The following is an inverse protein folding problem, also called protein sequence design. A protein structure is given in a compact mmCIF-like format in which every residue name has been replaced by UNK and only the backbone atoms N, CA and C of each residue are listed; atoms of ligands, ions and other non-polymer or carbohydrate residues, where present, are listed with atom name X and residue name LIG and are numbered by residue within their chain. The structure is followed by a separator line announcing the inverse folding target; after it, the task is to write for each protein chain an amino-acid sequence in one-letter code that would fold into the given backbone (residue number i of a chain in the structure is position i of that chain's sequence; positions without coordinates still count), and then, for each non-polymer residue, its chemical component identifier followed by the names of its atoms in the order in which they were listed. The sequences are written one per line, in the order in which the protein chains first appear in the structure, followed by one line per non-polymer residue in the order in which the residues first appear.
data_IF_831232868840
#
_entry.id   IF_831232868840
#
_cell.length_a   1.000
_cell.length_b   1.000
_cell.length_c   1.000
_cell.angle_alpha   90.00
_cell.angle_beta   90.00
_cell.angle_gamma   90.00
#
_symmetry.space_group_name_H-M   'P 1'
#
loop_
_entity.id
_entity.type
_entity.pdbx_description
1 polymer ?
#
# COMPACT_ATOMS: atom_id res chain seq x y z
N UNK A 1 5.68 -41.71 -5.28
CA UNK A 1 4.34 -42.47 -5.14
C UNK A 1 3.27 -41.28 -4.77
N UNK A 2 2.33 -41.39 -5.20
CA UNK A 2 1.77 -39.93 -4.79
C UNK A 2 1.25 -39.78 -3.72
N UNK A 3 1.29 -38.94 -2.56
CA UNK A 3 0.46 -38.54 -1.39
C UNK A 3 -0.56 -38.93 -1.38
N UNK A 4 -1.45 -39.64 -0.47
CA UNK A 4 -2.85 -39.92 -0.58
C UNK A 4 -3.29 -38.83 0.28
N UNK A 5 -4.00 -38.06 0.04
CA UNK A 5 -4.89 -36.99 0.61
C UNK A 5 -5.15 -37.32 2.05
N UNK A 6 -4.39 -37.41 3.03
CA UNK A 6 -4.90 -36.92 4.36
C UNK A 6 -6.23 -36.89 4.89
N UNK A 7 -7.62 -36.94 5.39
CA UNK A 7 -8.59 -36.18 5.37
C UNK A 7 -8.91 -35.05 6.55
N UNK A 8 -7.48 -34.76 7.53
CA UNK A 8 -7.33 -34.93 8.24
C UNK A 8 -6.92 -32.80 8.70
N UNK A 9 -5.69 -32.91 7.22
CA UNK A 9 -5.33 -31.94 7.24
C UNK A 9 -4.95 -31.44 5.77
N UNK A 10 -4.58 -30.28 5.55
CA UNK A 10 -3.81 -29.84 3.95
C UNK A 10 -3.15 -28.73 4.26
N UNK A 11 -2.00 -28.82 3.48
CA UNK A 11 -1.08 -27.83 3.86
C UNK A 11 -1.49 -26.64 2.00
N UNK A 12 -1.19 -25.34 2.56
CA UNK A 12 -1.50 -24.41 1.33
C UNK A 12 -0.70 -23.21 2.09
N UNK A 13 -0.22 -22.92 0.71
CA UNK A 13 0.70 -21.48 0.58
C UNK A 13 -0.19 -20.66 0.22
N UNK A 14 0.03 -19.15 1.07
CA UNK A 14 -0.75 -18.23 1.20
C UNK A 14 -0.25 -16.70 1.60
N UNK A 15 -0.54 -16.02 1.89
CA UNK A 15 -0.39 -14.28 2.37
C UNK A 15 -1.05 -13.92 3.09
N UNK A 16 -0.49 -13.32 4.08
CA UNK A 16 -1.26 -12.97 5.19
C UNK A 16 -0.78 -11.28 5.10
N UNK A 17 -1.93 -10.33 5.06
CA UNK A 17 -1.63 -8.92 5.43
C UNK A 17 -1.58 -8.62 7.02
N UNK A 18 -0.65 -7.56 7.45
CA UNK A 18 0.05 -7.50 8.60
C UNK A 18 0.04 -5.77 8.82
N UNK A 19 0.32 -5.42 9.81
CA UNK A 19 0.52 -3.79 10.35
C UNK A 19 2.37 -4.34 9.97
N UNK A 20 2.92 -2.95 9.41
CA UNK A 20 4.59 -3.23 10.20
C UNK A 20 4.88 -1.96 10.83
N UNK A 21 5.22 -2.51 12.15
CA UNK A 21 5.66 -1.99 12.92
C UNK A 21 7.45 -1.71 12.65
N UNK A 22 7.46 -0.15 12.13
CA UNK A 22 8.65 0.07 11.28
C UNK A 22 9.51 1.18 12.69
N UNK A 23 10.63 -0.06 12.76
CA UNK A 23 11.93 0.44 14.16
C UNK A 23 12.29 1.30 13.75
N UNK A 24 12.35 2.65 13.85
CA UNK A 24 13.42 3.97 13.43
C UNK A 24 14.71 3.82 14.17
N UNK A 25 14.49 3.41 15.35
CA UNK A 25 14.68 4.01 16.35
C UNK A 25 15.62 2.94 17.33
N UNK A 26 17.13 2.31 18.39
CA UNK A 26 17.15 1.21 18.54
C UNK A 26 16.93 1.79 20.30
N UNK A 27 16.46 3.46 20.27
CA UNK A 27 15.61 3.27 21.99
C UNK A 27 14.19 3.06 22.61
N UNK A 28 14.46 1.85 23.09
CA UNK A 28 12.94 0.92 23.66
C UNK A 28 12.15 2.75 24.31
N UNK A 29 12.56 3.00 25.37
CA UNK A 29 12.44 3.95 26.05
C UNK A 29 11.50 5.18 25.23
N UNK A 30 12.62 5.66 24.46
CA UNK A 30 11.90 6.52 23.11
C UNK A 30 10.19 6.24 22.52
N UNK A 31 10.80 4.81 21.60
CA UNK A 31 9.55 4.03 20.95
C UNK A 31 8.18 3.83 22.46
N UNK A 32 9.03 3.91 23.15
CA UNK A 32 7.36 3.62 24.55
C UNK A 32 6.86 4.68 24.72
N UNK A 33 7.65 5.53 25.05
CA UNK A 33 6.89 7.44 25.35
C UNK A 33 6.24 7.66 24.05
N UNK A 34 6.57 8.01 23.30
CA UNK A 34 5.98 8.40 21.62
C UNK A 34 4.56 7.01 21.27
N UNK A 35 4.74 5.93 21.91
CA UNK A 35 3.55 4.80 21.63
C UNK A 35 2.25 5.44 22.43
N UNK A 36 3.10 5.61 23.77
CA UNK A 36 1.67 6.25 24.86
C UNK A 36 1.30 7.28 24.52
N UNK A 37 2.13 8.28 24.20
CA UNK A 37 1.56 9.38 24.10
C UNK A 37 0.80 9.60 22.91
N UNK A 38 0.87 8.59 21.93
CA UNK A 38 -0.23 8.86 20.71
C UNK A 38 -1.38 7.92 20.72
N UNK A 39 -1.21 6.95 21.95
CA UNK A 39 -2.48 6.22 22.37
C UNK A 39 -3.29 6.59 23.45
N UNK A 40 -2.81 7.47 24.05
CA UNK A 40 -3.34 8.33 24.91
C UNK A 40 -5.12 8.81 25.38
N UNK A 41 -5.23 9.11 23.73
CA UNK A 41 -6.60 9.23 23.61
C UNK A 41 -7.17 7.97 22.68
N UNK A 42 -6.80 6.83 22.07
CA UNK A 42 -7.77 5.72 21.67
C UNK A 42 -6.96 4.18 22.20
N UNK A 43 -7.37 3.79 23.40
CA UNK A 43 -6.67 2.34 24.15
C UNK A 43 -7.04 1.75 23.26
N UNK A 44 -7.94 1.45 22.23
CA UNK A 44 -8.57 0.18 21.47
C UNK A 44 -8.21 0.01 20.27
N UNK A 45 -7.92 1.28 20.52
CA UNK A 45 -7.17 1.26 18.22
C UNK A 45 -6.40 0.21 17.87
N UNK A 46 -5.75 -0.70 18.40
CA UNK A 46 -5.10 -1.61 18.41
C UNK A 46 -5.17 -3.12 18.45
N UNK A 47 -6.55 -2.87 19.46
CA UNK A 47 -6.72 -4.31 20.52
C UNK A 47 -6.80 -5.47 19.70
N UNK A 48 -5.79 -6.07 19.17
CA UNK A 48 -5.66 -7.74 18.93
C UNK A 48 -4.85 -7.94 17.97
N UNK A 49 -4.59 -6.89 17.14
CA UNK A 49 -4.14 -6.52 15.38
C UNK A 49 -2.94 -7.14 15.50
N UNK A 50 -2.25 -8.01 14.39
CA UNK A 50 -1.07 -9.04 14.28
C UNK A 50 0.02 -7.96 13.59
N UNK A 51 0.84 -7.94 14.10
CA UNK A 51 2.09 -6.97 13.86
C UNK A 51 3.32 -7.36 13.33
N UNK A 52 3.87 -7.45 12.25
CA UNK A 52 5.24 -7.36 11.85
C UNK A 52 6.30 -6.56 12.25
N UNK A 53 7.27 -6.77 13.01
CA UNK A 53 8.49 -6.19 13.70
C UNK A 53 9.22 -5.80 12.34
N UNK A 54 9.31 -4.41 11.79
CA UNK A 54 10.25 -3.98 10.69
C UNK A 54 11.63 -3.67 11.11
N UNK A 55 12.30 -4.38 11.33
CA UNK A 55 13.78 -3.27 11.55
C UNK A 55 14.92 -3.11 10.43
N UNK A 56 14.13 -3.22 9.60
CA UNK A 56 15.29 -2.55 8.10
C UNK A 56 15.79 -1.05 8.06
N UNK A 57 15.19 -0.67 8.55
CA UNK A 57 15.16 0.77 9.02
C UNK A 57 16.57 1.66 9.88
N UNK A 58 16.96 0.30 11.07
CA UNK A 58 17.93 0.52 11.68
C UNK A 58 18.92 0.82 10.65
N UNK A 59 20.16 1.48 11.23
CA UNK A 59 21.25 1.75 10.59
C UNK A 59 22.61 0.89 11.18
N UNK A 60 22.97 0.63 10.22
CA UNK A 60 24.56 -0.25 10.60
C UNK A 60 24.33 -1.17 11.17
N UNK A 61 25.20 -0.77 12.87
CA UNK A 61 25.33 -1.39 13.93
C UNK A 61 24.08 -1.19 14.94
N UNK A 62 23.29 -0.24 14.83
CA UNK A 62 22.10 -0.27 15.51
C UNK A 62 21.50 -1.68 15.62
N UNK A 63 21.15 -1.55 16.82
CA UNK A 63 20.39 -3.37 17.91
C UNK A 63 19.68 -2.70 18.41
N UNK A 64 18.13 -3.24 18.39
CA UNK A 64 17.24 -3.41 19.11
C UNK A 64 17.10 -4.82 19.98
N UNK A 65 16.77 -4.58 20.95
CA UNK A 65 16.55 -5.77 22.07
C UNK A 65 14.90 -6.43 21.24
N UNK A 66 14.67 -6.97 20.56
CA UNK A 66 13.37 -7.61 19.80
C UNK A 66 12.63 -8.12 20.62
N UNK A 67 12.92 -9.10 21.86
CA UNK A 67 12.07 -9.46 22.65
C UNK A 67 11.62 -8.12 23.90
N UNK A 68 12.25 -7.55 24.39
CA UNK A 68 11.63 -6.52 24.70
C UNK A 68 10.58 -5.71 23.98
N UNK A 69 11.04 -5.43 23.06
CA UNK A 69 10.53 -5.01 22.05
C UNK A 69 8.91 -5.28 21.54
N UNK A 70 8.89 -6.25 21.98
CA UNK A 70 7.64 -7.51 21.46
C UNK A 70 6.64 -7.56 22.56
N UNK A 71 7.42 -7.37 23.81
CA UNK A 71 7.11 -7.46 25.41
C UNK A 71 6.12 -5.87 25.32
N UNK A 72 6.54 -5.03 24.99
CA UNK A 72 6.10 -3.73 25.08
C UNK A 72 4.99 -3.42 23.85
N UNK A 73 5.02 -3.65 22.51
CA UNK A 73 4.01 -4.00 21.99
C UNK A 73 3.04 -4.65 22.56
N UNK A 74 3.03 -5.65 23.06
CA UNK A 74 1.61 -6.93 23.55
C UNK A 74 1.15 -6.10 24.66
N UNK A 75 1.96 -5.50 25.46
CA UNK A 75 1.22 -4.43 27.16
C UNK A 75 0.39 -3.23 26.39
N UNK A 76 0.52 -3.01 24.42
CA UNK A 76 -0.55 -2.10 23.98
C UNK A 76 -1.36 -3.34 23.03
N UNK A 77 -1.48 -4.27 23.58
CA UNK A 77 -2.48 -5.33 23.11
C UNK A 77 -2.08 -5.64 21.48
N UNK A 78 -1.10 -5.16 20.89
CA UNK A 78 -0.39 -5.53 19.90
C UNK A 78 -0.47 -6.77 19.69
N UNK A 79 -0.10 -8.04 18.79
CA UNK A 79 0.21 -9.45 18.91
C UNK A 79 1.47 -9.46 17.33
N UNK A 80 2.84 -9.50 18.36
CA UNK A 80 3.86 -9.51 17.63
C UNK A 80 4.35 -11.02 16.15
N UNK A 81 4.18 -11.40 15.13
CA UNK A 81 4.03 -12.36 14.43
C UNK A 81 5.45 -13.16 14.12
N UNK A 82 6.45 -11.82 13.92
CA UNK A 82 7.74 -12.10 13.55
C UNK A 82 8.22 -10.95 13.20
N UNK A 83 9.45 -10.95 12.42
CA UNK A 83 10.60 -9.88 12.06
C UNK A 83 10.95 -10.18 11.03
N UNK A 84 11.20 -8.65 9.95
CA UNK A 84 11.00 -8.08 9.32
C UNK A 84 13.02 -7.77 9.35
N UNK A 85 13.48 -8.53 8.48
CA UNK A 85 15.38 -8.08 8.82
C UNK A 85 15.79 -8.44 7.33
N UNK A 86 16.94 -7.41 7.38
CA UNK A 86 17.93 -8.01 6.53
C UNK A 86 18.58 -9.20 6.46
N UNK A 87 19.43 -9.61 5.69
CA UNK A 87 19.95 -11.44 5.71
C UNK A 87 21.20 -10.35 6.81
N UNK A 88 21.93 -9.32 6.56
CA UNK A 88 22.75 -8.87 8.13
C UNK A 88 22.42 -8.40 9.45
N UNK A 89 21.16 -8.71 9.10
CA UNK A 89 20.11 -8.51 10.55
C UNK A 89 19.57 -9.51 11.22
N UNK A 90 19.44 -10.70 10.41
CA UNK A 90 18.89 -11.82 10.82
C UNK A 90 19.32 -12.73 11.93
N UNK A 91 20.63 -12.62 12.10
CA UNK A 91 21.78 -13.23 13.81
C UNK A 91 21.21 -12.65 15.07
N UNK A 92 20.77 -11.31 14.36
CA UNK A 92 20.29 -10.80 16.33
C UNK A 92 18.81 -10.23 16.43
N UNK A 93 18.13 -10.02 15.25
CA UNK A 93 16.73 -9.99 14.97
C UNK A 93 15.84 -11.14 14.74
N UNK A 94 16.46 -12.35 14.55
CA UNK A 94 15.11 -13.45 14.91
C UNK A 94 15.40 -13.70 16.03
N UNK A 95 14.31 -14.65 17.10
CA UNK A 95 14.22 -14.93 18.52
C UNK A 95 13.30 -15.96 18.57
N UNK A 96 13.48 -16.92 19.37
CA UNK A 96 12.95 -17.77 19.18
C UNK A 96 11.20 -17.22 19.69
N UNK A 97 9.54 -17.89 19.54
CA UNK A 97 8.70 -17.72 19.02
C UNK A 97 8.16 -15.94 18.15
N UNK A 98 9.38 -15.43 17.47
CA UNK A 98 9.20 -14.42 16.52
C UNK A 98 10.54 -14.62 15.37
N UNK A 99 9.32 -15.51 14.01
CA UNK A 99 10.51 -16.36 12.89
C UNK A 99 11.06 -15.02 11.75
N UNK A 100 11.51 -14.91 10.99
CA UNK A 100 11.81 -13.71 10.35
C UNK A 100 10.73 -14.08 9.33
N UNK A 101 10.05 -13.19 8.94
CA UNK A 101 9.06 -13.21 7.87
C UNK A 101 9.81 -12.07 6.69
N UNK A 102 9.07 -13.06 5.67
CA UNK A 102 9.56 -12.65 4.32
C UNK A 102 8.69 -11.65 4.25
N UNK A 103 9.04 -10.55 3.99
CA UNK A 103 8.33 -9.14 3.52
C UNK A 103 8.64 -8.85 1.89
N UNK A 104 7.70 -9.79 0.94
CA UNK A 104 7.89 -9.34 0.03
C UNK A 104 6.65 -7.74 -0.20
N UNK A 105 7.56 -6.98 0.08
CA UNK A 105 7.50 -5.59 -0.90
C UNK A 105 7.29 -6.12 -2.08
N UNK A 106 6.36 -6.39 -2.90
CA UNK A 106 5.98 -7.07 -4.30
C UNK A 106 7.15 -5.76 -5.21
N UNK A 107 8.57 -6.72 -5.30
CA UNK A 107 9.04 -6.44 -6.41
C UNK A 107 9.23 -7.57 -7.34
N UNK A 108 8.59 -6.74 -8.06
CA UNK A 108 8.00 -7.76 -9.84
C UNK A 108 9.55 -7.89 -10.11
N UNK A 109 9.77 -9.57 -9.91
CA UNK A 109 11.47 -9.61 -11.05
C UNK A 109 11.25 -9.14 -12.55
N UNK A 110 12.02 -8.73 -12.82
CA UNK A 110 12.70 -8.02 -14.10
C UNK A 110 13.74 -9.44 -14.67
N UNK A 111 13.08 -10.74 -15.05
CA UNK A 111 13.75 -11.47 -16.05
C UNK A 111 12.54 -12.70 -16.40
N UNK A 112 12.04 -12.41 -17.46
CA UNK A 112 11.49 -13.43 -18.22
C UNK A 112 10.00 -12.82 -19.45
N UNK A 113 11.29 -12.10 -20.17
CA UNK A 113 10.97 -11.26 -21.90
C UNK A 113 12.15 -11.17 -22.80
N UNK A 114 13.37 -12.38 -22.49
CA UNK A 114 14.09 -12.25 -23.58
C UNK A 114 14.33 -13.53 -24.22
N UNK A 115 12.91 -13.98 -25.22
CA UNK A 115 12.97 -15.38 -26.25
C UNK A 115 11.85 -15.30 -26.33
N UNK A 116 11.64 -13.98 -27.59
CA UNK A 116 10.65 -14.37 -28.78
C UNK A 116 10.33 -13.23 -29.25
N UNK A 117 11.14 -12.89 -30.71
CA UNK A 117 10.95 -12.20 -31.68
C UNK A 117 11.71 -12.22 -32.26
N UNK A 118 13.36 -12.53 -33.10
CA UNK A 118 14.29 -12.46 -34.01
C UNK A 118 13.32 -13.53 -35.13
N UNK A 119 12.84 -12.17 -36.15
CA UNK A 119 12.68 -13.23 -37.01
C UNK A 119 11.81 -12.37 -38.18
N UNK A 120 12.19 -11.18 -39.53
CA UNK A 120 11.91 -10.45 -40.65
C UNK A 120 11.65 -9.32 -39.99
N UNK A 121 12.66 -8.20 -40.40
CA UNK A 121 12.63 -8.06 -41.95
C UNK A 121 13.91 -6.95 -42.52
N UNK A 122 14.93 -7.16 -43.09
CA UNK A 122 16.51 -7.08 -43.57
C UNK A 122 15.81 -6.08 -44.41
N UNK A 123 16.06 -5.09 -44.52
CA UNK A 123 16.80 -3.60 -45.78
C UNK A 123 15.35 -2.55 -45.78
N UNK A 124 16.54 -1.32 -45.66
CA UNK A 124 16.87 -0.36 -46.86
C UNK A 124 17.94 1.12 -46.15
N UNK A 125 18.89 0.59 -46.42
CA UNK A 125 19.66 1.94 -46.92
C UNK A 125 19.87 3.46 -46.54
N UNK A 126 20.21 3.97 -45.68
CA UNK A 126 20.64 5.41 -45.43
C UNK A 126 20.52 6.91 -46.38
N UNK A 127 20.30 7.40 -45.16
CA UNK A 127 21.20 8.82 -44.95
C UNK A 127 20.67 10.66 -45.97
N UNK A 128 20.04 11.23 -45.39
CA UNK A 128 20.92 12.62 -45.38
C UNK A 128 19.87 13.58 -44.28
N UNK A 129 20.62 13.98 -43.66
CA UNK A 129 19.96 15.52 -42.34
C UNK A 129 18.86 16.10 -43.16
N UNK A 130 18.41 17.01 -41.43
CA UNK A 130 18.34 18.47 -40.77
C UNK A 130 17.76 17.90 -39.63
N UNK A 131 18.28 19.19 -38.78
CA UNK A 131 18.55 18.94 -37.45
C UNK A 131 16.88 19.35 -36.44
N UNK A 132 15.86 18.93 -36.55
CA UNK A 132 14.92 19.06 -35.98
C UNK A 132 14.61 19.11 -34.38
N UNK A 133 14.39 20.30 -33.74
CA UNK A 133 14.12 20.79 -32.58
C UNK A 133 13.99 19.51 -31.29
N UNK A 134 14.27 19.87 -30.42
CA UNK A 134 14.80 18.92 -28.88
C UNK A 134 12.80 18.35 -28.79
N UNK A 135 12.93 17.06 -29.07
CA UNK A 135 11.48 16.28 -28.92
C UNK A 135 11.16 16.45 -27.16
N UNK A 136 10.10 16.51 -26.69
CA UNK A 136 10.44 16.07 -25.34
C UNK A 136 9.99 14.88 -24.63
N UNK A 137 11.22 14.38 -24.24
CA UNK A 137 11.19 13.22 -23.79
C UNK A 137 10.31 12.61 -23.09
N UNK A 138 9.78 11.41 -23.98
CA UNK A 138 8.51 10.17 -23.42
C UNK A 138 9.12 9.87 -22.77
N UNK A 139 8.81 10.29 -21.57
CA UNK A 139 8.41 9.66 -20.28
C UNK A 139 8.00 8.41 -20.36
N UNK A 140 8.21 7.43 -20.04
CA UNK A 140 7.21 5.66 -19.83
C UNK A 140 6.81 6.50 -18.85
N UNK A 141 4.80 6.32 -19.90
CA UNK A 141 4.15 6.07 -18.76
C UNK A 141 3.28 5.51 -18.39
N UNK A 142 3.12 4.93 -17.18
CA UNK A 142 2.83 3.47 -16.75
C UNK A 142 1.49 3.75 -17.18
N UNK A 143 1.35 2.23 -17.53
CA UNK A 143 -0.50 2.70 -17.81
C UNK A 143 -1.56 2.53 -17.14
N UNK A 144 -2.94 2.92 -17.01
CA UNK A 144 -3.96 2.79 -16.15
C UNK A 144 -4.00 1.68 -16.61
N UNK A 145 -5.09 1.05 -15.15
CA UNK A 145 -5.34 0.19 -14.48
C UNK A 145 -7.09 0.47 -14.77
N UNK A 146 -7.91 -0.35 -15.36
CA UNK A 146 -9.54 -0.60 -15.49
C UNK A 146 -9.88 -1.55 -14.55
N UNK A 147 -10.78 -1.15 -13.64
CA UNK A 147 -12.12 -1.95 -13.21
C UNK A 147 -13.46 -2.02 -13.64
N UNK A 148 -13.99 -2.45 -14.29
CA UNK A 148 -15.20 -2.53 -14.54
C UNK A 148 -16.55 -3.51 -13.74
N UNK A 149 -16.30 -4.21 -12.50
CA UNK A 149 -16.57 -5.01 -11.91
C UNK A 149 -17.10 -4.41 -10.10
N UNK A 150 -18.09 -5.23 -9.98
CA UNK A 150 -18.18 -4.50 -8.57
C UNK A 150 -17.00 -4.87 -7.45
N UNK A 151 -16.59 -3.93 -6.77
CA UNK A 151 -15.74 -4.80 -5.46
C UNK A 151 -16.67 -4.64 -4.65
N UNK A 152 -16.11 -6.11 -4.05
CA UNK A 152 -17.36 -6.74 -2.55
C UNK A 152 -16.21 -6.52 -1.19
N UNK A 153 -16.72 -6.59 0.02
CA UNK A 153 -16.27 -6.38 1.15
C UNK A 153 -15.07 -7.72 1.24
N UNK A 154 -13.98 -7.07 1.92
CA UNK A 154 -12.80 -8.29 1.87
C UNK A 154 -11.48 -7.99 0.55
N UNK A 155 -11.97 -7.44 -0.49
CA UNK A 155 -11.92 -7.53 -1.86
C UNK A 155 -10.43 -6.46 -1.90
N UNK A 156 -9.49 -6.39 -2.37
CA UNK A 156 -8.58 -5.81 -2.35
C UNK A 156 -7.96 -5.38 -4.22
N UNK A 157 -7.78 -4.25 -4.65
CA UNK A 157 -6.92 -4.05 -5.81
C UNK A 157 -6.08 -3.18 -6.22
N UNK A 158 -5.03 -3.74 -6.52
CA UNK A 158 -3.89 -2.57 -6.53
C UNK A 158 -3.56 -2.41 -7.88
N UNK A 159 -3.16 -0.99 -8.10
CA UNK A 159 -2.53 -0.46 -9.92
C UNK A 159 -1.13 -0.01 -9.38
N UNK A 160 -0.21 0.17 -10.20
CA UNK A 160 1.45 1.14 -10.36
C UNK A 160 1.17 2.02 -10.67
N UNK A 161 0.15 2.42 -11.55
CA UNK A 161 -0.22 3.63 -11.91
C UNK A 161 -1.84 4.07 -11.81
N UNK A 162 -2.36 4.94 -12.52
CA UNK A 162 -3.57 5.23 -12.05
C UNK A 162 -4.84 4.06 -12.62
N UNK A 163 -5.79 4.27 -11.24
CA UNK A 163 -6.66 2.99 -11.35
C UNK A 163 -8.19 3.76 -11.34
N UNK A 164 -8.84 2.94 -12.33
CA UNK A 164 -9.96 3.62 -12.88
C UNK A 164 -11.10 1.85 -12.10
N UNK A 165 -12.14 2.82 -11.89
CA UNK A 165 -12.90 1.80 -11.17
C UNK A 165 -14.89 2.57 -11.89
N UNK A 166 -14.93 1.71 -12.84
CA UNK A 166 -16.45 1.84 -13.07
C UNK A 166 -17.84 1.13 -12.58
N UNK A 167 -17.63 0.67 -11.37
CA UNK A 167 -18.22 -0.49 -10.47
C UNK A 167 -18.09 -0.17 -9.03
N UNK A 168 -19.54 -0.31 -8.29
CA UNK A 168 -19.13 0.17 -6.47
C UNK A 168 -18.16 -0.23 -6.23
N UNK A 169 -17.88 0.15 -5.54
CA UNK A 169 -16.75 0.15 -4.41
C UNK A 169 -17.09 0.20 -2.66
N UNK A 170 -17.67 -1.55 -2.35
CA UNK A 170 -18.80 -1.68 -1.52
C UNK A 170 -17.95 -1.39 -0.17
N UNK A 171 -18.27 -1.40 0.94
CA UNK A 171 -17.65 -1.72 2.62
C UNK A 171 -16.95 -2.61 2.63
N UNK A 172 -15.58 -2.67 3.04
CA UNK A 172 -14.99 -3.33 3.29
C UNK A 172 -13.94 -3.45 2.28
N UNK A 173 -14.45 -2.90 1.07
CA UNK A 173 -13.37 -3.33 -0.50
C UNK A 173 -12.15 -2.00 -0.29
N UNK A 174 -11.24 -2.16 -0.95
CA UNK A 174 -10.24 -1.82 -0.76
C UNK A 174 -9.39 -1.19 -2.48
N UNK A 175 -9.68 0.26 -3.16
CA UNK A 175 -8.55 0.41 -3.88
C UNK A 175 -7.20 1.19 -3.60
N UNK A 176 -6.49 0.61 -3.95
CA UNK A 176 -4.90 1.19 -4.06
C UNK A 176 -4.12 1.48 -5.55
N UNK A 177 -3.68 2.77 -5.54
CA UNK A 177 -2.88 3.08 -6.19
C UNK A 177 -1.70 4.22 -6.21
N UNK A 178 -0.14 3.61 -6.45
CA UNK A 178 0.57 4.37 -6.78
C UNK A 178 0.69 6.15 -7.51
N UNK A 179 -0.76 6.22 -8.60
CA UNK A 179 -1.33 7.07 -9.12
C UNK A 179 -2.73 7.38 -8.55
N UNK A 180 -3.03 8.16 -9.72
CA UNK A 180 -4.47 8.64 -9.06
C UNK A 180 -5.68 7.18 -9.04
N UNK A 181 -6.49 7.89 -8.67
CA UNK A 181 -7.73 6.93 -8.44
C UNK A 181 -8.83 7.82 -8.84
N UNK A 182 -9.74 7.41 -9.58
CA UNK A 182 -11.07 7.57 -10.42
C UNK A 182 -12.01 6.38 -10.47
N UNK A 183 -13.25 6.68 -8.84
CA UNK A 183 -14.30 5.98 -9.80
C UNK A 183 -15.22 6.60 -9.92
N UNK A 184 -15.75 5.85 -11.08
CA UNK A 184 -17.34 6.39 -11.69
C UNK A 184 -18.22 5.37 -11.43
N UNK A 185 -18.13 5.63 -10.00
CA UNK A 185 -19.32 4.88 -8.98
C UNK A 185 -19.34 5.43 -7.32
N UNK A 186 -20.30 4.88 -6.63
CA UNK A 186 -20.35 4.58 -5.47
C UNK A 186 -18.95 4.53 -4.76
N UNK A 187 -18.31 5.30 -4.02
CA UNK A 187 -17.32 5.12 -3.00
C UNK A 187 -17.64 4.71 -1.95
N UNK A 188 -17.84 3.39 -1.11
CA UNK A 188 -18.47 3.13 0.22
C UNK A 188 -17.54 2.59 1.43
N UNK A 189 -16.31 2.10 -0.25
CA UNK A 189 -15.04 1.41 0.87
C UNK A 189 -13.76 2.13 1.10
N UNK A 190 -12.74 1.56 1.27
CA UNK A 190 -11.36 2.38 1.45
C UNK A 190 -10.60 3.04 -0.10
N UNK A 191 -10.41 3.72 -0.26
CA UNK A 191 -9.73 4.41 -1.00
C UNK A 191 -8.18 5.53 -0.74
N UNK A 192 -6.80 3.99 -1.29
CA UNK A 192 -5.60 4.76 -1.13
C UNK A 192 -4.84 5.31 -2.67
N UNK A 193 -4.74 6.80 -2.70
CA UNK A 193 -4.07 7.01 -3.56
C UNK A 193 -2.42 7.11 -3.20
N UNK A 194 -1.99 7.68 -4.25
CA UNK A 194 -0.30 7.72 -3.76
C UNK A 194 0.53 6.91 -3.04
N UNK A 195 0.39 5.70 -2.96
CA UNK A 195 1.02 5.11 -1.46
C UNK A 195 2.07 5.29 -1.34
N UNK A 196 3.04 5.02 -2.73
CA UNK A 196 4.24 5.20 -2.54
C UNK A 196 4.60 6.68 -2.70
N UNK A 197 3.87 7.57 -1.52
CA UNK A 197 4.33 8.95 -1.60
C UNK A 197 4.46 9.90 -2.26
N UNK A 198 3.44 9.61 -3.96
CA UNK A 198 3.14 10.87 -4.52
C UNK A 198 2.26 12.18 -3.93
N UNK A 199 2.73 12.66 -3.40
CA UNK A 199 1.97 13.40 -3.20
C UNK A 199 0.89 14.59 -3.94
N UNK A 200 1.25 14.65 -4.84
CA UNK A 200 0.34 15.05 -6.30
C UNK A 200 -1.02 14.14 -6.82
N UNK A 201 -0.82 13.08 -6.06
CA UNK A 201 -1.44 12.45 -6.44
C UNK A 201 -3.37 12.34 -5.87
N UNK A 202 -4.32 12.16 -6.72
CA UNK A 202 -5.20 12.70 -6.68
C UNK A 202 -6.67 11.53 -6.39
N UNK A 203 -7.76 11.44 -5.79
CA UNK A 203 -8.77 10.97 -5.99
C UNK A 203 -10.04 11.33 -6.56
N UNK A 204 -10.88 11.19 -7.78
CA UNK A 204 -11.86 11.53 -8.05
C UNK A 204 -12.82 10.27 -8.18
N UNK A 205 -14.11 10.40 -7.65
CA UNK A 205 -15.31 10.16 -7.11
C UNK A 205 -16.63 10.41 -7.68
N UNK A 206 -17.94 9.84 -8.38
CA UNK A 206 -18.94 10.61 -9.03
C UNK A 206 -19.76 10.72 -7.57
N UNK A 207 -19.34 9.79 -6.74
CA UNK A 207 -20.30 9.75 -4.82
C UNK A 207 -19.49 9.39 -4.12
N UNK A 208 -19.08 10.48 -2.97
CA UNK A 208 -18.49 10.36 -1.99
C UNK A 208 -18.95 9.41 -0.50
N UNK A 209 -18.58 8.55 -0.45
CA UNK A 209 -19.48 8.03 0.88
C UNK A 209 -18.32 7.10 1.89
N UNK A 210 -16.96 7.63 1.98
CA UNK A 210 -15.91 6.43 1.91
C UNK A 210 -15.63 5.94 3.63
N UNK A 211 -15.66 4.75 3.67
CA UNK A 211 -14.75 4.43 5.24
C UNK A 211 -13.72 5.35 5.48
N UNK A 212 -12.75 4.97 4.75
CA UNK A 212 -11.65 5.91 4.28
C UNK A 212 -11.11 6.54 2.81
N UNK A 213 -10.01 7.24 3.32
CA UNK A 213 -9.47 8.08 1.99
C UNK A 213 -8.41 8.27 2.69
N UNK A 214 -7.12 7.82 1.44
CA UNK A 214 -5.80 8.38 1.78
C UNK A 214 -5.03 8.89 0.40
N UNK A 215 -4.35 10.12 0.67
CA UNK A 215 -3.43 10.32 -0.55
C UNK A 215 -2.05 10.18 0.43
N UNK A 216 -0.95 9.91 -0.08
CA UNK A 216 0.51 9.85 0.15
C UNK A 216 1.13 9.37 1.58
N UNK A 217 -0.45 8.80 2.35
CA UNK A 217 -0.05 8.26 3.81
C UNK A 217 -0.85 9.05 4.46
N UNK A 218 -1.38 10.15 4.07
CA UNK A 218 -2.04 11.36 4.73
C UNK A 218 -4.05 10.65 4.64
N UNK A 219 -4.42 10.26 5.62
CA UNK A 219 -6.22 9.94 5.66
C UNK A 219 -6.95 10.64 6.59
N UNK A 220 -8.43 10.01 5.86
CA UNK A 220 -9.28 10.45 6.71
C UNK A 220 -10.16 9.30 6.43
N UNK A 221 -10.76 9.34 7.67
CA UNK A 221 -11.97 8.37 7.77
C UNK A 221 -13.18 8.50 8.02
N UNK A 222 -13.82 8.04 7.37
CA UNK A 222 -15.54 8.19 7.39
C UNK A 222 -16.43 8.16 8.55
N UNK A 223 -15.47 8.22 9.62
CA UNK A 223 -16.36 8.47 11.61
C UNK A 223 -16.77 10.19 11.43
N UNK A 224 -16.00 10.78 10.89
CA UNK A 224 -16.58 12.42 11.16
C UNK A 224 -17.20 12.80 9.59
N UNK A 225 -18.75 13.12 9.63
CA UNK A 225 -19.12 13.26 8.93
C UNK A 225 -19.07 14.26 8.13
N UNK A 226 -18.90 13.80 6.60
CA UNK A 226 -18.59 15.02 5.34
C UNK A 226 -19.23 15.81 5.15
N UNK A 227 -18.91 17.61 5.21
CA UNK A 227 -19.82 18.25 4.89
C UNK A 227 -20.78 18.01 3.50
N UNK A 228 -22.01 18.37 3.68
CA UNK A 228 -23.05 18.15 2.94
C UNK A 228 -23.29 18.63 0.91
N UNK A 229 -21.69 19.44 0.84
CA UNK A 229 -21.57 19.77 -0.21
C UNK A 229 -21.01 18.50 -0.77
N UNK A 230 -19.96 17.64 0.03
CA UNK A 230 -19.36 16.44 -0.70
C UNK A 230 -19.93 15.38 -0.92
N UNK A 231 -20.49 15.13 0.31
CA UNK A 231 -21.17 13.59 1.01
C UNK A 231 -22.06 13.33 -0.36
N UNK A 232 -22.07 12.22 -1.12
CA UNK A 232 -22.66 11.26 -2.01
C UNK A 232 -22.53 12.41 -3.36
N UNK A 233 -21.70 13.70 -3.28
CA UNK A 233 -21.47 13.74 -4.50
C UNK A 233 -20.30 13.52 -5.26
N UNK A 234 -20.54 14.07 -6.25
CA UNK A 234 -19.14 13.99 -7.29
C UNK A 234 -17.79 15.01 -6.93
N UNK A 235 -17.04 14.77 -6.66
CA UNK A 235 -15.31 15.37 -5.68
C UNK A 235 -14.27 15.13 -5.69
N UNK A 236 -13.70 15.80 -6.20
CA UNK A 236 -11.95 15.73 -6.33
C UNK A 236 -11.44 15.78 -4.70
N UNK A 237 -10.76 14.93 -4.24
CA UNK A 237 -10.07 15.15 -3.18
C UNK A 237 -8.42 15.14 -3.37
N UNK A 238 -7.76 16.22 -2.98
CA UNK A 238 -5.78 16.35 -3.16
C UNK A 238 -5.70 16.68 -1.76
N UNK A 239 -4.22 16.72 -1.74
CA UNK A 239 -2.90 16.67 -0.78
C UNK A 239 -2.74 18.75 -0.89
N UNK A 240 -2.95 19.09 0.55
CA UNK A 240 -2.62 20.99 -0.08
C UNK A 240 -1.91 21.01 1.61
N UNK A 241 -0.65 20.98 1.75
CA UNK A 241 0.06 21.34 3.65
C UNK A 241 -0.10 20.10 4.21
N UNK A 242 -0.12 19.29 3.65
CA UNK A 242 -0.54 18.06 3.87
C UNK A 242 -1.95 17.65 4.90
N UNK A 243 -2.73 18.47 4.61
CA UNK A 243 -4.16 18.04 4.59
C UNK A 243 -5.14 17.34 3.70
N UNK A 244 -6.10 16.71 3.83
CA UNK A 244 -6.96 16.57 2.26
C UNK A 244 -8.01 17.49 2.19
N UNK A 245 -7.96 18.12 1.13
CA UNK A 245 -8.89 19.01 0.56
C UNK A 245 -10.02 18.49 -0.56
N UNK A 246 -11.19 18.62 0.15
CA UNK A 246 -12.51 17.93 -0.44
C UNK A 246 -12.76 18.85 -1.31
N UNK A 247 -13.41 18.82 -2.81
CA UNK A 247 -13.74 20.09 -3.25
C UNK A 247 -14.84 19.33 -4.79
N UNK A 248 -16.20 19.71 -4.98
CA UNK A 248 -16.90 19.39 -5.41
C UNK A 248 -16.49 19.48 -6.93
N UNK A 249 -16.59 18.62 -8.09
CA UNK A 249 -16.23 18.40 -9.27
C UNK A 249 -17.81 18.73 -9.57
N UNK A 250 -17.65 20.03 -10.17
CA UNK A 250 -18.63 20.79 -11.01
C UNK A 250 -18.37 20.07 -12.59
N UNK A 251 -19.40 20.42 -13.26
CA UNK A 251 -18.77 20.19 -15.01
C UNK A 251 -19.59 21.50 -14.73
N UNK A 252 -18.21 21.78 -16.02
CA UNK A 252 -18.65 23.57 -16.46
C UNK A 252 -19.44 23.38 -17.91
#
# INVERSE_FOLDING_TARGET
MPQKKTPYFELRSGAVDTLHFVVKTPQLDTLRSELAQRFEATPEFFAGDTVAIDVRRLAGDERVAVPALAEMLAEFRMKPIGVVANAEQAEWAVVDGLPRLDSHERRVPRAARESASEAEAEASVAEAAAPAAPAPSEASAIPSTIIDRPLRSGQQIYAKGDLIILDLVSYGAEVIAEGNIHIYAPLRGRALAGVKGKLDARIFCTCLEPELISIAGIYRTGEYALPPEVQGRSVQVRLVDDKLIFEPLGLK
#
